data_IF_174075462303
#
_entry.id   IF_174075462303
#
_cell.length_a   1.000
_cell.length_b   1.000
_cell.length_c   1.000
_cell.angle_alpha   90.00
_cell.angle_beta   90.00
_cell.angle_gamma   90.00
#
_symmetry.space_group_name_H-M   'P 1'
#
loop_
_entity.id
_entity.type
_entity.pdbx_description
1 polymer ?
#
# COMPACT_ATOMS: atom_id res chain seq x y z
N UNK A 1 15.00 -4.65 23.26
CA UNK A 1 14.17 -3.09 22.65
C UNK A 1 12.66 -2.94 22.71
N UNK A 2 12.25 -3.71 21.49
CA UNK A 2 10.67 -4.02 21.44
C UNK A 2 10.04 -4.22 22.34
N UNK A 3 10.45 -5.48 22.58
CA UNK A 3 9.90 -6.70 24.10
C UNK A 3 9.89 -5.91 25.24
N UNK A 4 10.92 -4.68 25.63
CA UNK A 4 11.00 -4.06 26.71
C UNK A 4 10.50 -2.78 26.80
N UNK A 5 9.34 -2.59 25.87
CA UNK A 5 8.93 -0.85 25.44
C UNK A 5 9.04 -0.02 24.75
N UNK A 6 10.29 -0.06 23.97
CA UNK A 6 10.55 0.96 22.92
C UNK A 6 9.65 1.34 21.93
N UNK A 7 9.12 2.44 21.87
CA UNK A 7 8.30 2.85 21.00
C UNK A 7 8.86 3.35 19.37
N UNK A 8 8.14 2.17 18.44
CA UNK A 8 8.71 2.33 16.80
C UNK A 8 8.63 3.85 16.11
N UNK A 9 7.93 4.31 17.05
CA UNK A 9 7.83 5.79 15.87
C UNK A 9 8.26 7.17 16.72
N UNK A 10 9.37 7.27 17.73
CA UNK A 10 9.66 8.46 18.55
C UNK A 10 11.07 8.54 17.69
N UNK A 11 11.67 7.94 17.41
CA UNK A 11 13.29 8.08 16.65
C UNK A 11 12.82 9.50 15.73
N UNK A 12 13.65 9.98 15.42
CA UNK A 12 13.75 11.20 14.53
C UNK A 12 14.04 10.58 12.98
N UNK A 13 14.57 9.19 13.06
CA UNK A 13 15.21 8.45 12.12
C UNK A 13 13.93 7.17 11.93
N UNK A 14 12.98 7.25 11.09
CA UNK A 14 11.63 6.34 10.99
C UNK A 14 12.43 4.92 10.84
N UNK A 15 12.64 4.35 11.87
CA UNK A 15 13.00 2.68 11.81
C UNK A 15 12.51 1.63 10.59
N UNK A 16 10.87 2.10 10.34
CA UNK A 16 10.63 1.27 9.65
C UNK A 16 11.13 1.48 7.82
N UNK A 17 11.19 3.17 7.65
CA UNK A 17 11.85 3.48 6.47
C UNK A 17 13.40 3.16 6.18
N UNK A 18 13.80 3.02 7.21
CA UNK A 18 15.27 2.05 7.42
C UNK A 18 15.18 0.51 6.61
N UNK A 19 14.28 -0.08 7.20
CA UNK A 19 13.73 -1.27 7.20
C UNK A 19 13.38 -1.73 5.68
N UNK A 20 12.44 -1.05 5.18
CA UNK A 20 12.13 -0.81 3.75
C UNK A 20 13.21 -0.10 2.57
N UNK A 21 14.29 0.25 3.03
CA UNK A 21 15.13 0.79 2.37
C UNK A 21 16.03 -0.15 2.28
N UNK A 22 16.15 -1.32 2.82
CA UNK A 22 17.10 -2.53 2.97
C UNK A 22 16.37 -3.49 2.49
N UNK A 23 15.22 -3.11 2.74
CA UNK A 23 14.89 -4.96 1.77
C UNK A 23 14.38 -5.78 3.18
N UNK A 24 14.19 -5.74 4.22
CA UNK A 24 14.63 -6.38 5.26
C UNK A 24 13.41 -6.64 5.74
N UNK A 25 12.33 -7.94 5.06
CA UNK A 25 11.28 -8.12 5.60
C UNK A 25 10.89 -8.69 6.82
N UNK A 26 12.06 -9.46 7.29
CA UNK A 26 11.69 -9.72 8.96
C UNK A 26 12.14 -8.56 9.85
N UNK A 27 13.05 -7.33 9.60
CA UNK A 27 12.45 -6.32 10.12
C UNK A 27 11.47 -5.42 10.18
N UNK A 28 10.64 -5.38 8.93
CA UNK A 28 9.67 -4.57 8.73
C UNK A 28 8.49 -5.43 9.58
N UNK A 29 8.49 -6.67 9.22
CA UNK A 29 7.08 -7.64 10.00
C UNK A 29 7.15 -7.15 11.04
N UNK A 30 8.52 -7.25 11.81
CA UNK A 30 8.65 -7.10 13.51
C UNK A 30 8.51 -5.53 13.90
N UNK A 31 8.73 -4.25 13.30
CA UNK A 31 8.46 -3.35 13.63
C UNK A 31 6.88 -3.15 13.17
N UNK A 32 5.84 -3.40 12.47
CA UNK A 32 4.44 -3.44 11.76
C UNK A 32 3.63 -4.09 13.12
N UNK A 33 4.21 -5.05 13.54
CA UNK A 33 3.69 -5.89 14.64
C UNK A 33 3.50 -5.07 16.32
N UNK A 34 4.73 -4.16 16.16
CA UNK A 34 5.02 -3.11 16.96
C UNK A 34 4.50 -2.25 16.65
N UNK A 35 3.75 -1.79 15.82
CA UNK A 35 2.71 -1.01 15.58
C UNK A 35 3.78 0.67 14.87
N UNK A 36 4.65 0.16 14.08
CA UNK A 36 5.62 1.15 13.11
C UNK A 36 4.12 2.01 12.63
N UNK A 37 4.49 3.27 12.12
CA UNK A 37 3.66 3.68 11.46
C UNK A 37 3.64 3.90 10.19
N UNK A 38 3.08 2.90 9.28
CA UNK A 38 2.98 2.82 7.86
C UNK A 38 2.73 3.92 6.74
N UNK A 39 1.82 5.17 7.62
CA UNK A 39 1.27 6.18 7.41
C UNK A 39 2.21 7.21 7.51
N UNK A 40 3.49 7.12 7.74
CA UNK A 40 4.24 8.24 7.88
C UNK A 40 4.37 8.98 6.67
N UNK A 41 4.66 10.28 6.47
CA UNK A 41 5.01 11.23 5.61
C UNK A 41 6.34 11.59 5.99
N UNK A 42 7.08 11.57 5.09
CA UNK A 42 9.00 12.30 5.13
C UNK A 42 8.66 14.07 4.79
N UNK A 43 9.65 14.31 5.87
CA UNK A 43 9.65 15.81 5.70
C UNK A 43 10.34 16.27 5.23
N UNK A 44 11.31 15.57 4.41
CA UNK A 44 12.48 16.27 2.91
C UNK A 44 12.05 16.16 1.81
N UNK A 45 10.96 15.10 1.77
CA UNK A 45 10.54 14.38 -0.02
C UNK A 45 9.07 14.41 0.55
N UNK A 46 8.20 15.58 0.27
CA UNK A 46 6.65 15.75 0.63
C UNK A 46 5.61 14.84 -0.33
N UNK A 47 5.32 13.74 -0.47
CA UNK A 47 4.40 13.07 -1.00
C UNK A 47 2.95 13.30 -0.61
N UNK A 48 1.95 12.98 -1.77
CA UNK A 48 0.44 13.25 -1.26
C UNK A 48 0.24 11.61 -0.58
N UNK A 49 1.05 10.39 -0.96
CA UNK A 49 1.12 8.82 -0.24
C UNK A 49 1.58 8.70 1.15
N UNK A 50 1.40 8.14 1.23
CA UNK A 50 2.60 7.77 2.43
C UNK A 50 3.91 7.41 1.87
N UNK A 51 5.12 7.81 2.57
CA UNK A 51 6.67 7.96 2.31
C UNK A 51 7.34 5.85 2.01
N UNK A 52 6.21 5.18 2.66
CA UNK A 52 6.92 3.92 2.19
C UNK A 52 6.67 3.22 1.26
N UNK A 53 5.63 3.52 0.54
CA UNK A 53 5.52 3.32 -0.89
C UNK A 53 6.35 3.33 -2.15
N UNK A 54 7.01 4.73 -1.72
CA UNK A 54 8.25 4.60 -2.69
C UNK A 54 9.80 3.53 -2.32
N UNK A 55 9.47 2.81 -2.08
CA UNK A 55 10.31 1.57 -1.30
C UNK A 55 9.50 0.19 -2.05
N UNK A 56 8.50 0.12 -1.94
CA UNK A 56 7.44 -1.36 -2.25
C UNK A 56 7.28 -1.16 -3.43
N UNK A 57 7.19 -0.02 -3.92
CA UNK A 57 6.77 -0.10 -5.57
C UNK A 57 7.05 -1.28 -6.75
N UNK A 58 8.27 -1.60 -6.60
CA UNK A 58 8.93 -3.44 -7.41
C UNK A 58 9.14 -4.18 -6.71
N UNK A 59 8.13 -4.30 -5.12
CA UNK A 59 8.42 -5.21 -4.66
C UNK A 59 7.08 -5.83 -3.99
N UNK A 60 6.39 -6.91 -4.46
CA UNK A 60 4.69 -7.04 -4.37
C UNK A 60 4.91 -7.56 -2.51
N UNK A 61 5.95 -8.48 -1.71
CA UNK A 61 5.84 -8.87 -0.48
C UNK A 61 5.97 -7.57 0.42
N UNK A 62 7.02 -6.25 0.14
CA UNK A 62 6.58 -5.05 0.71
C UNK A 62 5.37 -4.50 0.68
N UNK A 63 5.25 -4.63 -0.90
CA UNK A 63 3.86 -3.83 -0.84
C UNK A 63 2.34 -4.59 0.18
N UNK A 64 2.31 -5.93 -0.42
CA UNK A 64 1.63 -6.25 0.67
C UNK A 64 1.54 -6.39 2.24
N UNK A 65 2.93 -6.32 2.30
CA UNK A 65 3.18 -6.13 3.94
C UNK A 65 2.90 -4.78 4.49
N UNK A 66 2.87 -3.84 3.42
CA UNK A 66 2.64 -2.25 4.36
C UNK A 66 1.06 -2.30 3.95
N UNK A 67 0.41 -2.59 3.02
CA UNK A 67 -1.28 -2.98 2.66
C UNK A 67 -1.97 -3.67 3.65
N UNK A 68 -1.14 -4.89 4.11
CA UNK A 68 -1.53 -5.37 5.19
C UNK A 68 -1.77 -4.82 7.13
N UNK A 69 -0.79 -4.00 7.22
CA UNK A 69 -1.04 -3.13 8.44
C UNK A 69 -1.38 -1.89 7.86
N UNK A 70 -2.15 -1.83 6.96
CA UNK A 70 -3.25 -0.68 7.08
C UNK A 70 -2.80 0.62 5.96
N UNK A 71 -1.61 0.02 5.76
CA UNK A 71 -1.31 1.65 4.60
C UNK A 71 -2.18 2.12 3.44
N UNK A 72 -2.64 3.60 3.75
CA UNK A 72 -3.68 4.34 2.86
C UNK A 72 -3.42 4.64 1.43
N UNK A 73 -4.18 3.61 1.01
CA UNK A 73 -4.23 3.28 -0.36
C UNK A 73 -5.14 4.56 -1.60
N UNK A 74 -5.42 5.20 -0.27
CA UNK A 74 -7.18 6.20 -0.91
C UNK A 74 -6.22 7.42 -1.62
N UNK A 75 -4.83 7.50 -0.72
CA UNK A 75 -4.43 8.59 -0.95
C UNK A 75 -3.55 8.23 -2.65
N UNK A 76 -3.12 7.67 -2.73
CA UNK A 76 -2.59 6.84 -4.23
C UNK A 76 -3.73 7.72 -5.16
N UNK A 77 -4.91 7.53 -5.08
CA UNK A 77 -6.15 7.69 -5.85
C UNK A 77 -6.78 8.85 -5.58
N UNK A 78 -6.27 9.85 -4.90
CA UNK A 78 -6.69 11.36 -4.21
C UNK A 78 -6.11 11.98 -5.23
N UNK A 79 -6.12 12.33 -6.48
CA UNK A 79 -5.53 13.48 -7.44
C UNK A 79 -6.13 14.13 -7.89
N UNK A 80 -6.05 15.25 -7.28
CA UNK A 80 -6.82 16.63 -7.32
C UNK A 80 -7.33 17.40 -8.94
N UNK A 81 -6.06 16.45 -9.84
CA UNK A 81 -6.82 17.38 -11.00
C UNK A 81 -7.74 15.96 -11.62
N UNK A 82 -7.80 14.62 -11.35
CA UNK A 82 -8.70 13.72 -11.77
C UNK A 82 -8.74 13.42 -13.26
N UNK A 83 -10.29 14.03 -14.00
CA UNK A 83 -10.20 13.86 -15.19
C UNK A 83 -9.50 14.92 -15.86
N UNK A 84 -9.28 15.95 -15.42
CA UNK A 84 -8.52 17.64 -16.44
C UNK A 84 -6.93 17.23 -16.46
N UNK A 85 -6.66 17.72 -17.74
CA UNK A 85 -5.05 17.44 -17.78
C UNK A 85 -4.07 17.79 -16.87
N UNK A 86 -3.33 17.26 -16.89
CA UNK A 86 -1.69 17.43 -16.12
C UNK A 86 -1.24 18.95 -17.51
N UNK A 87 -1.09 19.47 -17.17
CA UNK A 87 -0.20 20.19 -17.68
C UNK A 87 1.00 19.86 -18.12
N UNK A 88 0.93 19.81 -19.56
CA UNK A 88 1.56 19.01 -20.44
C UNK A 88 3.49 19.40 -20.27
N UNK A 89 3.44 20.77 -19.07
CA UNK A 89 5.20 20.96 -19.42
C UNK A 89 5.73 20.59 -18.06
N UNK A 90 5.59 19.34 -17.52
CA UNK A 90 5.95 18.60 -16.38
C UNK A 90 7.29 17.39 -16.87
N UNK A 91 7.26 16.99 -18.16
CA UNK A 91 8.28 16.08 -19.02
C UNK A 91 9.37 16.30 -18.64
N UNK A 92 10.05 17.86 -18.17
CA UNK A 92 11.73 17.75 -18.21
C UNK A 92 12.22 18.47 -17.08
N UNK A 93 11.92 17.48 -15.92
CA UNK A 93 13.27 17.32 -14.93
C UNK A 93 13.30 18.08 -13.56
N UNK A 94 12.49 19.39 -13.74
CA UNK A 94 12.62 20.42 -13.30
C UNK A 94 11.50 21.08 -12.08
N UNK A 95 10.70 21.13 -11.19
CA UNK A 95 10.20 21.25 -10.63
C UNK A 95 10.08 22.92 -9.69
N UNK A 96 9.57 23.60 -10.32
CA UNK A 96 9.12 24.87 -9.14
C UNK A 96 9.79 24.63 -7.65
N UNK A 97 10.18 25.56 -6.90
CA UNK A 97 10.80 25.33 -5.88
C UNK A 97 10.10 25.70 -4.14
N UNK A 98 8.86 25.60 -5.16
CA UNK A 98 7.49 25.11 -3.97
C UNK A 98 7.60 23.89 -3.67
N UNK A 99 7.23 23.44 -2.15
CA UNK A 99 7.38 21.99 -1.47
C UNK A 99 6.31 21.62 -2.49
N UNK A 100 6.33 20.58 -3.46
CA UNK A 100 5.13 20.07 -4.25
C UNK A 100 4.82 18.68 -3.79
N UNK A 101 3.69 18.61 -2.85
CA UNK A 101 3.08 18.02 -3.21
C UNK A 101 2.67 16.89 -4.24
N UNK A 102 3.98 15.62 -4.21
CA UNK A 102 4.15 15.04 -5.85
C UNK A 102 2.89 13.53 -5.28
N UNK A 103 2.58 13.71 -6.37
CA UNK A 103 1.23 12.39 -6.42
C UNK A 103 1.79 11.40 -7.28
N UNK A 104 0.75 10.39 -6.35
CA UNK A 104 1.32 8.99 -7.07
C UNK A 104 1.69 8.41 -8.53
N UNK A 105 0.07 9.00 -9.52
CA UNK A 105 0.06 9.18 -10.65
C UNK A 105 1.36 9.98 -11.50
N UNK A 106 1.85 11.09 -10.78
CA UNK A 106 3.39 11.43 -11.43
C UNK A 106 4.42 10.68 -10.78
N UNK A 107 4.80 9.87 -10.51
CA UNK A 107 5.38 8.90 -9.38
C UNK A 107 5.01 7.70 -10.27
N UNK A 108 4.31 6.87 -10.17
CA UNK A 108 4.64 5.48 -10.80
C UNK A 108 3.75 5.66 -11.80
N UNK A 109 4.06 6.65 -13.08
CA UNK A 109 3.88 6.62 -14.45
C UNK A 109 5.37 6.89 -15.52
N UNK A 110 6.38 7.15 -14.24
CA UNK A 110 7.61 7.29 -14.70
C UNK A 110 8.61 6.46 -15.59
N UNK A 111 9.10 6.50 -16.41
CA UNK A 111 9.53 5.55 -17.78
C UNK A 111 10.30 4.42 -16.88
N UNK A 112 10.96 4.26 -15.40
CA UNK A 112 11.56 3.29 -15.05
C UNK A 112 10.14 2.61 -14.18
N UNK A 113 9.38 3.20 -13.93
CA UNK A 113 8.09 2.37 -13.09
C UNK A 113 6.93 2.13 -13.99
N UNK A 114 6.53 2.88 -15.04
CA UNK A 114 5.87 2.51 -16.29
C UNK A 114 5.08 1.15 -16.17
N UNK A 115 6.19 0.30 -16.68
CA UNK A 115 5.80 -1.73 -16.13
C UNK A 115 5.93 -2.23 -15.24
N UNK A 116 5.50 -1.41 -14.16
CA UNK A 116 5.01 -1.82 -12.75
C UNK A 116 4.19 -1.38 -12.42
N UNK A 117 3.43 -0.74 -12.93
CA UNK A 117 1.99 0.31 -12.94
C UNK A 117 1.12 -0.47 -12.68
N UNK A 118 0.70 -1.27 -13.56
CA UNK A 118 -0.43 -1.80 -13.50
C UNK A 118 -0.50 -3.23 -12.47
N UNK A 119 0.59 -3.62 -12.24
CA UNK A 119 1.02 -4.69 -11.05
C UNK A 119 0.40 -3.99 -9.73
N UNK A 120 0.83 -2.66 -9.32
CA UNK A 120 0.93 -1.96 -8.13
C UNK A 120 -0.33 -1.35 -8.04
N UNK A 121 -1.10 -1.21 -9.15
CA UNK A 121 -2.67 -0.37 -9.13
C UNK A 121 -3.52 -1.71 -8.59
N UNK A 122 -3.09 -2.91 -9.67
CA UNK A 122 -3.82 -4.41 -9.28
C UNK A 122 -3.94 -5.08 -8.05
N UNK A 123 -2.98 -4.81 -7.58
CA UNK A 123 -2.80 -4.95 -5.76
C UNK A 123 -3.38 -3.97 -4.97
N UNK A 124 -3.10 -2.63 -5.14
CA UNK A 124 -4.06 -1.78 -4.09
C UNK A 124 -4.95 -2.06 -4.43
N UNK A 125 -5.98 -2.26 -5.26
CA UNK A 125 -7.33 -2.50 -5.35
C UNK A 125 -8.09 -3.77 -4.81
N UNK A 126 -7.01 -4.07 -4.33
CA UNK A 126 -7.70 -5.37 -2.96
C UNK A 126 -8.18 -4.73 -1.76
N UNK A 127 -7.37 -3.57 -1.58
CA UNK A 127 -7.35 -2.77 -0.29
C UNK A 127 -8.16 -1.64 -0.08
N UNK A 128 -9.43 -1.54 -1.03
CA UNK A 128 -9.84 -0.10 -1.51
C UNK A 128 -11.05 -0.74 -2.17
N UNK A 129 -12.09 0.28 -1.65
CA UNK A 129 -13.53 -0.14 -2.41
C UNK A 129 -13.74 0.20 -3.49
N UNK A 130 -14.01 1.30 -4.09
CA UNK A 130 -14.71 2.16 -4.59
C UNK A 130 -13.53 3.21 -5.26
N UNK A 131 -13.01 3.30 -6.00
CA UNK A 131 -11.72 4.87 -6.44
C UNK A 131 -12.26 5.07 -8.19
N UNK A 132 -11.44 6.48 -8.40
CA UNK A 132 -11.56 7.05 -9.13
C UNK A 132 -9.75 7.36 -9.36
N UNK A 133 -9.58 6.45 -10.74
CA UNK A 133 -8.10 6.57 -10.92
C UNK A 133 -8.42 7.96 -12.08
N UNK A 134 -7.15 8.79 -12.07
CA UNK A 134 -6.90 10.40 -12.56
C UNK A 134 -6.75 9.76 -14.54
N UNK A 135 -6.90 10.78 -15.28
CA UNK A 135 -6.75 10.43 -16.42
C UNK A 135 -5.31 9.97 -16.79
N UNK A 136 -4.32 10.37 -16.27
CA UNK A 136 -2.80 9.69 -16.38
C UNK A 136 -2.09 8.42 -16.10
N UNK A 137 -2.70 8.08 -14.91
CA UNK A 137 -2.91 7.23 -14.36
C UNK A 137 -3.36 6.27 -15.45
N UNK A 138 -4.35 6.29 -15.71
CA UNK A 138 -5.68 5.92 -16.55
C UNK A 138 -4.99 5.49 -18.01
N UNK A 139 -4.46 6.68 -18.70
CA UNK A 139 -3.39 6.19 -19.47
C UNK A 139 -2.68 5.18 -20.01
N UNK A 140 -1.92 5.47 -18.83
CA UNK A 140 -0.45 4.92 -18.44
C UNK A 140 -0.87 3.38 -18.74
N UNK A 141 -2.29 3.06 -17.74
CA UNK A 141 -2.57 1.46 -17.34
C UNK A 141 -3.30 1.13 -18.56
N UNK A 142 -4.15 1.69 -19.49
CA UNK A 142 -4.82 0.92 -20.95
C UNK A 142 -3.64 0.90 -21.85
N UNK A 143 -2.07 0.58 -21.64
CA UNK A 143 -1.03 0.13 -22.49
C UNK A 143 -0.79 -1.04 -21.85
N UNK A 144 -1.16 -1.43 -20.83
CA UNK A 144 -0.32 -2.56 -19.97
C UNK A 144 -1.47 -3.61 -19.79
N UNK A 145 -1.15 -5.21 -20.26
CA UNK A 145 -1.63 -6.50 -19.89
C UNK A 145 -2.86 -6.40 -18.50
N UNK A 146 -2.50 -6.16 -17.68
CA UNK A 146 -3.34 -5.96 -16.58
C UNK A 146 -4.58 -4.99 -16.97
N UNK A 147 -4.77 -4.41 -17.62
CA UNK A 147 -5.38 -3.48 -18.24
C UNK A 147 -7.03 -3.77 -17.86
N UNK A 148 -7.33 -4.81 -18.71
CA UNK A 148 -9.03 -5.30 -18.79
C UNK A 148 -9.50 -5.58 -17.33
N UNK A 149 -8.76 -6.52 -16.43
CA UNK A 149 -8.70 -6.44 -15.11
C UNK A 149 -9.04 -5.38 -14.39
N UNK A 150 -7.80 -4.33 -14.19
CA UNK A 150 -8.38 -3.14 -13.75
C UNK A 150 -9.88 -2.52 -13.98
N UNK A 151 -9.97 -2.52 -15.20
CA UNK A 151 -11.03 -1.73 -15.82
C UNK A 151 -11.88 -2.62 -15.44
N UNK A 152 -12.26 -3.77 -15.32
CA UNK A 152 -13.57 -4.67 -14.88
C UNK A 152 -13.70 -4.39 -13.28
N UNK A 153 -12.60 -3.93 -12.69
CA UNK A 153 -12.44 -3.73 -11.25
C UNK A 153 -13.06 -2.00 -10.71
N UNK A 154 -12.54 -1.29 -11.63
CA UNK A 154 -13.04 0.18 -11.32
C UNK A 154 -14.24 0.56 -11.85
N UNK A 155 -14.88 -0.29 -13.08
CA UNK A 155 -16.62 -0.41 -13.79
C UNK A 155 -17.25 -0.57 -13.07
N UNK A 156 -17.24 -1.77 -12.20
CA UNK A 156 -18.31 -2.81 -11.63
C UNK A 156 -17.97 -2.40 -10.20
N UNK A 157 -19.57 -2.77 -9.64
CA UNK A 157 -19.36 -2.75 -8.46
C UNK A 157 -18.83 -4.09 -7.90
N UNK A 158 -17.60 -3.56 -6.07
CA UNK A 158 -17.41 -4.67 -6.05
C UNK A 158 -18.16 -5.73 -4.91
N UNK A 159 -17.82 -7.17 -5.10
CA UNK A 159 -18.15 -8.05 -4.52
C UNK A 159 -18.42 -7.75 -3.08
N UNK A 160 -19.59 -8.60 -2.36
CA UNK A 160 -20.41 -7.57 -1.12
C UNK A 160 -19.40 -8.26 -0.04
N UNK A 161 -18.55 -9.69 -0.76
CA UNK A 161 -17.74 -10.13 0.60
C UNK A 161 -16.21 -9.57 0.58
N UNK A 162 -15.97 -8.68 -0.64
CA UNK A 162 -15.25 -7.42 -0.56
C UNK A 162 -15.27 -6.24 0.32
N UNK A 163 -16.53 -5.67 -0.12
CA UNK A 163 -16.84 -4.54 1.29
C UNK A 163 -16.86 -5.15 2.73
N UNK A 164 -17.49 -6.34 2.91
CA UNK A 164 -17.19 -6.77 4.56
C UNK A 164 -15.96 -6.90 4.60
N UNK A 165 -15.10 -7.14 3.75
CA UNK A 165 -13.72 -7.36 4.20
C UNK A 165 -12.93 -5.95 5.20
N UNK A 166 -13.01 -5.33 4.00
CA UNK A 166 -12.85 -3.67 4.38
C UNK A 166 -13.73 -2.91 5.41
N UNK A 167 -14.98 -3.16 5.77
CA UNK A 167 -15.69 -2.58 6.96
C UNK A 167 -15.10 -3.54 7.90
N UNK A 168 -14.92 -4.65 8.17
CA UNK A 168 -14.60 -5.54 9.21
C UNK A 168 -13.42 -4.82 9.67
N UNK A 169 -12.56 -4.51 8.70
CA UNK A 169 -11.20 -4.33 9.20
C UNK A 169 -10.40 -2.71 9.51
N UNK A 170 -11.71 -1.87 8.96
CA UNK A 170 -11.87 -0.81 9.06
C UNK A 170 -12.16 -0.56 10.90
N UNK A 171 -13.47 -1.14 11.63
CA UNK A 171 -14.10 -1.62 12.96
C UNK A 171 -12.82 -1.58 13.71
N UNK A 172 -11.89 -2.93 13.28
CA UNK A 172 -11.06 -3.73 13.71
C UNK A 172 -9.50 -2.65 14.15
N UNK A 173 -9.61 -1.79 12.99
CA UNK A 173 -8.44 -0.66 13.41
C UNK A 173 -7.11 -0.88 13.16
N UNK A 174 -6.25 -0.25 13.10
CA UNK A 174 -4.87 -0.60 12.96
C UNK A 174 -4.36 -1.52 14.60
N UNK A 175 -4.96 -1.01 15.26
CA UNK A 175 -4.15 -1.81 16.87
C UNK A 175 -4.55 -3.06 17.11
N UNK A 176 -5.86 -3.66 16.15
CA UNK A 176 -6.04 -4.28 16.34
C UNK A 176 -5.79 -5.83 15.56
N UNK A 177 -5.45 -4.81 14.07
CA UNK A 177 -4.73 -5.67 13.00
C UNK A 177 -3.66 -6.10 13.07
N UNK A 178 -2.29 -5.64 14.23
CA UNK A 178 -1.21 -5.66 14.38
C UNK A 178 -0.89 -6.56 15.00
N UNK A 179 -1.96 -7.42 15.84
CA UNK A 179 -1.91 -8.22 17.11
C UNK A 179 -2.58 -9.07 17.01
N UNK A 180 -2.19 -10.24 16.18
CA UNK A 180 -3.07 -11.37 15.91
C UNK A 180 -4.61 -12.16 17.64
N UNK A 181 -3.34 -12.03 18.24
CA UNK A 181 -4.51 -12.29 19.67
C UNK A 181 -6.20 -11.71 19.63
N UNK A 182 -6.34 -10.38 18.91
CA UNK A 182 -7.24 -10.15 18.73
C UNK A 182 -8.29 -10.62 17.97
N UNK A 183 -7.67 -11.54 16.95
CA UNK A 183 -8.40 -12.06 15.71
C UNK A 183 -9.11 -13.41 16.44
N UNK A 184 -8.19 -13.76 17.85
CA UNK A 184 -8.60 -15.43 18.41
C UNK A 184 -10.67 -14.89 19.01
N UNK A 185 -10.07 -13.84 19.40
CA UNK A 185 -11.79 -12.97 20.27
C UNK A 185 -12.86 -12.79 19.43
N UNK A 186 -12.95 -12.80 17.96
CA UNK A 186 -13.85 -12.87 16.63
C UNK A 186 -14.72 -14.29 16.93
N UNK A 187 -15.79 -13.77 16.99
CA UNK A 187 -16.45 -15.57 16.67
C UNK A 187 -16.97 -16.18 15.20
N UNK A 188 -15.98 -15.58 14.49
CA UNK A 188 -15.19 -16.17 13.23
C UNK A 188 -15.28 -17.22 13.08
N UNK A 189 -15.67 -18.46 11.87
CA UNK A 189 -14.54 -19.38 11.34
C UNK A 189 -13.15 -19.17 10.99
N UNK A 190 -12.51 -19.59 10.92
CA UNK A 190 -10.71 -19.61 10.65
C UNK A 190 -10.77 -19.29 9.23
N UNK A 191 -11.65 -19.97 8.42
CA UNK A 191 -11.52 -19.56 6.89
C UNK A 191 -11.73 -17.57 6.76
N UNK A 192 -13.19 -17.29 7.63
CA UNK A 192 -13.21 -15.83 7.35
C UNK A 192 -12.25 -14.83 8.29
N UNK A 193 -11.64 -15.61 9.34
CA UNK A 193 -10.49 -14.88 10.10
C UNK A 193 -9.34 -14.57 8.97
N UNK A 194 -8.98 -15.56 7.99
CA UNK A 194 -7.97 -15.75 7.44
C UNK A 194 -8.05 -14.82 6.05
N UNK A 195 -9.10 -14.73 5.45
CA UNK A 195 -9.68 -14.19 4.36
C UNK A 195 -9.80 -12.49 5.05
N UNK A 196 -9.83 -12.15 6.32
CA UNK A 196 -10.09 -10.85 6.95
C UNK A 196 -8.78 -10.44 6.94
N UNK A 197 -7.60 -11.23 7.06
CA UNK A 197 -6.49 -11.12 7.56
C UNK A 197 -5.35 -10.94 6.29
N UNK A 198 -5.93 -10.86 4.75
CA UNK A 198 -5.54 -11.13 3.61
C UNK A 198 -4.23 -12.39 3.43
N UNK A 199 -4.42 -13.60 4.24
CA UNK A 199 -3.46 -14.45 3.94
C UNK A 199 -3.71 -15.10 2.94
N UNK A 200 -4.28 -14.96 1.90
CA UNK A 200 -4.25 -15.59 0.25
C UNK A 200 -3.48 -14.66 -0.29
N UNK A 201 -2.72 -13.53 0.35
CA UNK A 201 -1.50 -12.93 0.06
C UNK A 201 -1.03 -12.62 0.76
N UNK A 202 -0.43 -13.53 1.54
CA UNK A 202 0.70 -13.24 2.88
C UNK A 202 1.72 -13.92 2.22
N UNK A 203 2.69 -13.51 1.00
CA UNK A 203 3.52 -14.15 0.70
C UNK A 203 4.88 -14.62 1.37
N UNK A 204 5.24 -13.49 2.16
CA UNK A 204 6.14 -13.67 3.06
C UNK A 204 5.93 -14.83 4.10
N UNK A 205 4.93 -15.17 4.32
CA UNK A 205 4.47 -16.51 5.16
C UNK A 205 4.40 -17.54 4.11
N UNK A 206 4.22 -17.86 2.94
CA UNK A 206 3.91 -18.80 2.18
C UNK A 206 6.29 -19.03 2.16
N UNK A 207 6.77 -18.08 1.74
CA UNK A 207 8.48 -18.19 1.53
C UNK A 207 9.13 -19.02 2.89
N UNK A 208 8.62 -18.74 3.87
CA UNK A 208 9.09 -19.36 5.35
C UNK A 208 8.88 -20.82 5.40
N UNK A 209 7.10 -21.32 4.37
CA UNK A 209 6.96 -22.62 4.90
C UNK A 209 7.72 -23.30 3.65
N UNK A 210 8.40 -23.01 2.60
CA UNK A 210 9.16 -23.87 1.60
C UNK A 210 10.66 -23.57 1.73
N UNK A 211 11.11 -22.78 2.72
CA UNK A 211 12.80 -23.46 3.19
C UNK A 211 13.17 -23.92 3.91
N UNK A 212 12.23 -25.36 4.34
CA UNK A 212 12.81 -26.59 4.98
C UNK A 212 12.26 -27.86 3.87
N UNK A 213 13.36 -27.79 2.95
CA UNK A 213 13.98 -29.37 2.63
C UNK A 213 15.35 -29.25 2.24
#
# INVERSE_FOLDING_TARGET
LLNAGALTNQDPINCLQIALRMGNYKLMNLLLRHGANVNYFCRVNTTHFPSALQYALKDEVMLRMLLNYGYDVHRCFDCPRGNGAHSQYVTDGWTSTVIKDTMFCEVITLSWLKHVSGKVVRVMLDYVDHVKICWKLEAVLKELELWPDIHFILTNPRPLKHLCRLKIRACMGRLRLRCPVFMTFLPLPNCLKDYILYKEYDLYGQENFTGIY
#
